data_IF_527001655379
#
_entry.id   IF_527001655379
#
_cell.length_a   1.000
_cell.length_b   1.000
_cell.length_c   1.000
_cell.angle_alpha   90.00
_cell.angle_beta   90.00
_cell.angle_gamma   90.00
#
_symmetry.space_group_name_H-M   'P 1'
#
loop_
_entity.id
_entity.type
_entity.pdbx_description
1 polymer ?
#
# COMPACT_ATOMS: atom_id res chain seq x y z
N UNK A 1 -19.33 11.86 -10.03
CA UNK A 1 -19.04 12.90 -9.55
C UNK A 1 -18.79 13.05 -8.48
N UNK A 2 -18.85 12.07 -7.54
CA UNK A 2 -19.16 12.31 -5.49
C UNK A 2 -20.62 12.77 -5.37
N UNK A 3 -21.14 12.53 -4.46
CA UNK A 3 -19.99 12.91 -3.42
C UNK A 3 -19.51 11.70 -2.60
N UNK A 4 -18.32 11.87 -2.68
CA UNK A 4 -17.38 11.06 -1.66
C UNK A 4 -17.55 10.93 -0.19
N UNK A 5 -17.39 9.97 0.39
CA UNK A 5 -17.23 9.72 1.67
C UNK A 5 -16.10 8.82 2.20
N UNK A 6 -15.48 9.66 3.42
CA UNK A 6 -14.13 8.98 4.03
C UNK A 6 -14.25 7.48 4.00
N UNK A 7 -13.93 6.62 4.32
CA UNK A 7 -13.84 5.29 4.84
C UNK A 7 -12.38 4.89 5.86
N UNK A 8 -11.27 5.29 5.69
CA UNK A 8 -9.89 5.02 6.42
C UNK A 8 -8.92 5.11 5.31
N UNK A 9 -7.75 4.59 5.69
CA UNK A 9 -6.04 4.59 5.30
C UNK A 9 -6.08 3.20 4.81
N UNK A 10 -5.55 3.29 3.59
CA UNK A 10 -5.45 2.03 3.03
C UNK A 10 -3.80 1.73 3.01
N UNK A 11 -2.93 3.07 3.47
CA UNK A 11 -1.75 2.72 3.49
C UNK A 11 -1.19 3.56 3.99
N UNK A 12 0.17 3.46 5.09
CA UNK A 12 0.48 4.82 5.87
C UNK A 12 2.08 4.81 5.58
N UNK A 13 2.82 5.73 5.46
CA UNK A 13 3.93 5.91 5.22
C UNK A 13 4.80 6.36 6.25
N UNK A 14 3.98 6.31 7.79
CA UNK A 14 4.58 7.09 8.83
C UNK A 14 5.05 6.02 9.53
N UNK A 15 6.49 6.60 9.90
CA UNK A 15 7.64 5.77 10.09
C UNK A 15 8.18 4.60 9.45
N UNK A 16 8.09 4.60 8.23
CA UNK A 16 8.67 3.54 7.46
C UNK A 16 10.19 3.52 6.97
N UNK A 17 10.50 5.34 6.92
CA UNK A 17 11.85 5.02 6.61
C UNK A 17 12.10 6.82 7.49
N UNK A 18 13.61 6.89 8.31
CA UNK A 18 13.75 8.55 8.64
C UNK A 18 13.30 9.62 7.99
N UNK A 19 13.41 9.88 6.36
CA UNK A 19 13.06 10.41 5.42
C UNK A 19 12.04 10.21 5.30
N UNK A 20 10.85 9.43 5.24
CA UNK A 20 9.47 9.65 5.01
C UNK A 20 8.87 10.95 5.02
N UNK A 21 8.19 11.13 3.74
CA UNK A 21 7.41 12.49 3.50
C UNK A 21 6.30 12.38 2.91
N UNK A 22 6.62 12.08 1.25
CA UNK A 22 4.92 11.63 0.57
C UNK A 22 5.03 10.24 0.59
N UNK A 23 3.67 10.09 0.32
CA UNK A 23 2.95 8.67 -0.73
C UNK A 23 2.27 9.77 -1.72
N UNK A 24 2.20 8.77 -2.93
CA UNK A 24 1.57 8.43 -3.81
C UNK A 24 1.37 7.33 -4.40
N UNK A 25 0.52 6.57 -5.11
CA UNK A 25 -0.45 5.33 -5.59
C UNK A 25 -1.07 5.85 -6.13
N UNK A 26 -1.21 3.73 -6.62
CA UNK A 26 -2.72 3.42 -7.58
C UNK A 26 -3.10 2.21 -7.17
N UNK A 27 -4.21 1.80 -7.44
CA UNK A 27 -5.11 0.51 -6.75
C UNK A 27 -5.38 0.03 -8.19
N UNK A 28 -4.87 -1.28 -8.10
CA UNK A 28 -4.90 -2.36 -9.50
C UNK A 28 -5.15 -3.58 -9.65
N UNK A 29 -5.74 -4.19 -10.33
CA UNK A 29 -6.77 -5.35 -10.51
C UNK A 29 -5.46 -6.33 -10.91
N UNK A 30 -4.85 -7.51 -10.77
CA UNK A 30 -4.01 -8.10 -11.58
C UNK A 30 -4.70 -9.33 -11.39
N UNK A 31 -5.10 -10.54 -12.29
CA UNK A 31 -5.40 -11.50 -12.09
C UNK A 31 -6.75 -12.11 -11.23
N UNK A 32 -6.96 -11.72 -10.57
CA UNK A 32 -8.21 -11.22 -9.57
C UNK A 32 -7.93 -11.10 -8.35
N UNK A 33 -6.57 -10.83 -8.25
CA UNK A 33 -6.18 -10.13 -7.05
C UNK A 33 -5.78 -8.68 -6.87
N UNK A 34 -6.01 -7.67 -6.14
CA UNK A 34 -5.99 -6.30 -6.06
C UNK A 34 -5.33 -6.10 -4.88
N UNK A 35 -3.85 -4.71 -5.40
CA UNK A 35 -3.13 -4.54 -4.86
C UNK A 35 -2.98 -3.09 -5.04
N UNK A 36 -2.82 -2.47 -3.67
CA UNK A 36 -2.16 -0.98 -3.68
C UNK A 36 -0.77 -0.51 -4.05
N UNK A 37 -0.40 0.12 -5.17
CA UNK A 37 1.31 0.37 -5.62
C UNK A 37 1.30 1.17 -4.80
N UNK A 38 2.75 1.56 -4.06
CA UNK A 38 3.07 3.07 -3.45
C UNK A 38 4.49 2.98 -3.92
N UNK A 39 5.06 4.35 -3.31
CA UNK A 39 6.32 4.58 -3.21
C UNK A 39 6.95 4.38 -1.80
N UNK A 40 8.34 3.91 -1.14
CA UNK A 40 8.92 4.66 -0.31
C UNK A 40 10.52 5.12 -0.29
N UNK A 41 10.68 6.35 0.70
CA UNK A 41 11.98 7.05 0.63
C UNK A 41 13.16 5.64 0.59
N UNK A 42 14.54 5.86 0.14
CA UNK A 42 15.28 5.45 -0.40
C UNK A 42 16.85 5.89 -0.05
N UNK A 43 17.67 5.50 0.53
CA UNK A 43 18.94 6.09 0.64
C UNK A 43 19.16 7.31 1.63
N UNK A 44 17.94 7.12 2.56
CA UNK A 44 17.80 8.16 3.80
C UNK A 44 17.87 9.56 2.59
N UNK A 45 16.91 9.59 1.58
CA UNK A 45 16.59 11.04 0.64
C UNK A 45 14.96 10.79 0.69
N UNK A 46 14.66 11.63 0.53
CA UNK A 46 13.26 12.50 0.35
C UNK A 46 12.86 12.37 -1.09
N UNK A 47 14.17 12.07 -2.32
CA UNK A 47 14.09 12.47 -3.36
C UNK A 47 14.41 11.14 -4.07
N UNK A 48 14.66 10.03 -3.25
CA UNK A 48 14.77 8.84 -4.15
C UNK A 48 13.98 7.89 -3.80
N UNK A 49 12.84 7.14 -4.72
CA UNK A 49 12.17 6.55 -4.22
C UNK A 49 11.95 5.18 -4.95
N UNK A 50 11.09 4.12 -4.10
CA UNK A 50 11.24 2.79 -4.46
C UNK A 50 9.62 2.60 -5.06
N UNK A 51 8.93 1.83 -5.88
CA UNK A 51 7.90 1.19 -5.95
C UNK A 51 8.14 0.21 -5.28
N UNK A 52 6.84 0.01 -4.02
CA UNK A 52 6.41 -1.38 -3.34
C UNK A 52 5.07 -1.62 -3.79
N UNK A 53 4.53 -2.67 -3.35
CA UNK A 53 3.19 -3.54 -3.64
C UNK A 53 2.50 -4.26 -2.68
N UNK A 54 1.44 -4.12 -2.07
CA UNK A 54 0.86 -4.48 -1.42
C UNK A 54 -0.34 -5.45 -1.42
N UNK A 55 -0.72 -6.81 -1.60
CA UNK A 55 -2.09 -7.41 -1.95
C UNK A 55 -2.71 -6.81 -0.96
N UNK A 56 -4.27 -6.44 -1.30
CA UNK A 56 -5.81 -5.65 -0.73
C UNK A 56 -6.49 -6.28 -0.70
N UNK A 57 -7.76 -6.65 0.28
CA UNK A 57 -8.86 -6.89 -0.23
C UNK A 57 -9.89 -6.21 -0.13
N UNK A 58 -10.83 -5.79 -1.02
CA UNK A 58 -12.47 -5.25 -1.02
C UNK A 58 -13.07 -6.28 -0.57
N UNK A 59 -13.48 -5.96 1.25
CA UNK A 59 -14.03 -6.37 2.12
C UNK A 59 -15.87 -6.29 1.48
N UNK A 60 -16.83 -7.41 2.05
CA UNK A 60 -17.93 -7.76 1.31
C UNK A 60 -19.19 -6.20 1.95
N UNK A 61 -18.92 -5.58 2.44
CA UNK A 61 -19.21 -3.84 2.63
C UNK A 61 -18.77 -2.81 2.24
N UNK A 62 -17.54 -3.44 1.43
CA UNK A 62 -16.74 -2.31 0.66
C UNK A 62 -15.46 -1.56 0.95
N UNK A 63 -15.54 -1.96 2.05
CA UNK A 63 -14.10 -1.70 2.54
C UNK A 63 -12.81 -1.53 2.37
N UNK A 64 -11.72 -1.30 2.55
CA UNK A 64 -10.54 -1.74 2.44
C UNK A 64 -9.66 -1.50 3.35
N UNK A 65 -9.26 -2.83 4.47
CA UNK A 65 -8.29 -2.51 5.34
C UNK A 65 -6.64 -2.09 5.19
N UNK A 66 -6.41 -1.45 6.38
CA UNK A 66 -4.94 -0.76 5.86
C UNK A 66 -3.95 -1.81 5.92
N UNK A 67 -3.13 -1.68 5.01
CA UNK A 67 -1.96 -3.00 4.41
C UNK A 67 -0.90 -2.32 5.08
N UNK A 68 -0.25 -3.13 5.99
CA UNK A 68 1.20 -2.62 6.19
C UNK A 68 2.61 -2.68 5.21
N UNK A 69 3.48 -1.63 5.07
CA UNK A 69 4.24 -1.37 4.32
C UNK A 69 5.45 -2.52 4.91
N UNK A 70 5.27 -3.64 3.70
CA UNK A 70 6.37 -4.89 4.26
C UNK A 70 7.57 -5.08 3.18
N UNK A 71 8.48 -5.95 3.36
CA UNK A 71 9.29 -6.23 2.54
C UNK A 71 9.20 -7.42 1.48
N UNK A 72 8.06 -8.29 1.80
CA UNK A 72 7.70 -9.37 0.98
C UNK A 72 6.92 -9.00 -0.36
N UNK A 73 5.61 -7.45 0.22
CA UNK A 73 5.13 -7.30 -1.37
C UNK A 73 4.44 -8.42 -2.19
N UNK A 74 3.92 -8.19 -2.86
CA UNK A 74 3.60 -8.98 -3.79
C UNK A 74 3.52 -10.85 -2.96
N UNK A 75 4.26 -10.99 -2.67
CA UNK A 75 4.35 -12.45 -1.89
C UNK A 75 3.64 -12.80 -1.00
N UNK A 76 3.20 -14.28 -1.06
CA UNK A 76 2.83 -14.72 0.59
C UNK A 76 3.49 -14.66 1.71
N UNK A 77 2.82 -14.43 3.14
CA UNK A 77 3.52 -14.87 4.01
C UNK A 77 3.95 -16.04 4.25
N UNK A 78 4.96 -15.88 4.70
CA UNK A 78 6.15 -17.76 4.28
C UNK A 78 5.62 -18.67 5.47
N UNK A 79 4.62 -18.07 6.19
CA UNK A 79 3.83 -19.25 7.18
C UNK A 79 2.89 -19.65 6.81
N UNK A 80 2.30 -20.20 5.69
CA UNK A 80 1.35 -20.91 5.18
C UNK A 80 1.94 -21.87 4.05
N UNK A 81 2.65 -23.01 4.64
CA UNK A 81 2.32 -24.40 4.07
C UNK A 81 1.92 -25.23 5.19
#
# INVERSE_FOLDING_TARGET
MGPFEYKGIIIDNFGCDPASWNNHGSIEEFKGQWYVFYHRSTNNSQKFRKVCIEPILINEDGTIDEVEMTSQGAGSPWYLE
#
